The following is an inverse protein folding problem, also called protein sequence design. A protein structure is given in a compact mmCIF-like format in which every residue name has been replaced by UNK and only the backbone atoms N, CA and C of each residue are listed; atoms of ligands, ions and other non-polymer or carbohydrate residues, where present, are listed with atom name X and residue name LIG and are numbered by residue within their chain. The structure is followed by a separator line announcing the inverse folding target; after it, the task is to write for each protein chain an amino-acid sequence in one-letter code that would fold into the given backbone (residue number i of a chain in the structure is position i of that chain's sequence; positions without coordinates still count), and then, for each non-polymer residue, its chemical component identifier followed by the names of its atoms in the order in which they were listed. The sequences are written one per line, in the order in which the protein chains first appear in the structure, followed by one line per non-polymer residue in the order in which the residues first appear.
data_IF_377335082235
#
_entry.id   IF_377335082235
#
_cell.length_a   1.000
_cell.length_b   1.000
_cell.length_c   1.000
_cell.angle_alpha   90.00
_cell.angle_beta   90.00
_cell.angle_gamma   90.00
#
_symmetry.space_group_name_H-M   'P 1'
#
loop_
_entity.id
_entity.type
_entity.pdbx_description
1 polymer ?
#
# COMPACT_ATOMS: atom_id res chain seq x y z
N UNK A 1 23.38 6.91 11.73
CA UNK A 1 23.21 5.70 11.51
C UNK A 1 21.91 6.06 12.70
N UNK A 2 21.06 6.21 13.06
CA UNK A 2 19.77 5.98 13.84
C UNK A 2 18.86 4.96 13.83
N UNK A 3 19.29 4.56 15.31
CA UNK A 3 19.29 2.96 15.45
C UNK A 3 18.06 2.48 15.56
N UNK A 4 16.54 3.30 15.02
CA UNK A 4 15.48 3.39 15.39
C UNK A 4 15.12 3.92 13.75
N UNK A 5 14.61 3.08 12.74
CA UNK A 5 13.90 4.16 11.61
C UNK A 5 12.50 3.69 11.62
N UNK A 6 12.02 4.81 12.32
CA UNK A 6 10.42 5.57 12.94
C UNK A 6 9.61 5.06 11.45
N UNK A 7 9.88 5.76 10.72
CA UNK A 7 8.68 5.98 9.40
C UNK A 7 8.41 3.91 9.04
N UNK A 8 9.54 3.19 9.32
CA UNK A 8 9.69 1.75 8.94
C UNK A 8 8.81 0.68 10.14
N UNK A 9 9.06 1.22 11.18
CA UNK A 9 8.33 0.82 12.81
C UNK A 9 6.93 1.12 12.38
N UNK A 10 6.46 2.23 12.07
CA UNK A 10 5.23 2.44 12.26
C UNK A 10 4.45 1.94 10.68
N UNK A 11 5.12 1.68 9.52
CA UNK A 11 3.98 1.17 8.59
C UNK A 11 4.40 -0.71 8.79
N UNK A 12 5.15 -1.15 9.42
CA UNK A 12 5.18 -2.46 9.73
C UNK A 12 4.57 -2.97 10.41
N UNK A 13 4.11 -2.03 11.30
CA UNK A 13 2.94 -2.11 12.25
C UNK A 13 1.58 -1.54 12.02
N UNK A 14 1.36 -0.87 10.89
CA UNK A 14 -0.07 -1.21 9.82
C UNK A 14 -0.23 -2.10 9.51
N UNK A 15 1.09 -2.68 8.41
CA UNK A 15 0.49 -3.81 7.59
C UNK A 15 0.42 -5.06 8.87
N UNK A 16 1.39 -5.37 9.75
CA UNK A 16 0.60 -6.28 10.67
C UNK A 16 -0.99 -6.20 11.03
N UNK A 17 -1.53 -5.02 11.65
CA UNK A 17 -2.96 -4.72 11.72
C UNK A 17 -4.09 -5.15 10.24
N UNK A 18 -3.13 -4.67 9.33
CA UNK A 18 -4.10 -4.35 7.96
C UNK A 18 -3.92 -6.52 7.53
N UNK A 19 -3.31 -7.18 7.93
CA UNK A 19 -2.60 -8.62 7.82
C UNK A 19 -3.98 -9.08 8.93
N UNK A 20 -4.27 -8.56 10.30
CA UNK A 20 -4.75 -9.13 11.02
C UNK A 20 -6.45 -8.60 11.11
N UNK A 21 -7.18 -8.11 9.81
CA UNK A 21 -8.81 -7.85 9.44
C UNK A 21 -8.23 -6.18 9.74
N UNK A 22 -7.80 -5.54 10.63
CA UNK A 22 -7.93 -4.23 12.11
C UNK A 22 -7.55 -3.16 10.51
N UNK A 23 -8.45 -3.04 9.57
CA UNK A 23 -8.40 -2.02 8.75
C UNK A 23 -8.17 -0.75 8.91
N UNK A 24 -9.18 -0.34 9.71
CA UNK A 24 -9.68 0.73 10.65
C UNK A 24 -8.16 1.53 11.22
N UNK A 25 -7.58 0.28 12.20
CA UNK A 25 -6.51 0.62 12.61
C UNK A 25 -4.66 0.82 11.84
N UNK A 26 -4.80 -0.34 10.59
CA UNK A 26 -3.71 -0.24 9.67
C UNK A 26 -3.54 1.63 9.33
N UNK A 27 -4.38 1.87 8.81
CA UNK A 27 -4.91 2.65 7.37
C UNK A 27 -4.35 4.26 8.05
N UNK A 28 -4.64 4.64 8.69
CA UNK A 28 -3.75 6.03 9.72
C UNK A 28 -2.49 5.70 9.58
N UNK A 29 -1.49 5.00 10.29
CA UNK A 29 -0.35 3.85 10.43
C UNK A 29 0.27 4.16 8.83
N UNK A 30 -0.36 3.29 8.21
CA UNK A 30 -0.02 3.33 6.30
C UNK A 30 0.26 4.81 6.08
N UNK A 31 -0.23 5.32 5.93
CA UNK A 31 -0.64 6.81 5.32
C UNK A 31 0.33 7.68 6.48
N UNK A 32 0.23 7.46 7.53
CA UNK A 32 1.48 8.16 8.57
C UNK A 32 2.77 8.03 7.62
N UNK A 33 3.07 6.77 7.51
CA UNK A 33 4.75 6.35 6.80
C UNK A 33 5.16 6.71 6.14
N UNK A 34 3.98 6.56 4.89
CA UNK A 34 3.51 7.10 3.74
C UNK A 34 4.43 8.43 3.49
N UNK A 35 3.72 9.17 4.57
CA UNK A 35 3.99 11.06 4.40
C UNK A 35 5.20 11.13 4.91
N UNK A 36 5.94 10.72 5.65
CA UNK A 36 7.31 10.99 6.12
C UNK A 36 8.30 10.40 5.30
N UNK A 37 7.77 8.62 4.29
CA UNK A 37 8.91 8.55 3.65
C UNK A 37 9.63 9.32 2.79
N UNK A 38 11.15 9.08 2.44
CA UNK A 38 11.79 10.16 1.60
C UNK A 38 11.27 9.83 0.49
N UNK A 39 10.79 10.98 -0.80
CA UNK A 39 10.21 10.51 -1.96
C UNK A 39 11.00 10.55 -2.87
N UNK A 40 12.69 9.96 -2.69
CA UNK A 40 13.46 9.18 -3.28
C UNK A 40 13.99 7.67 -3.47
N UNK A 41 12.95 7.42 -2.27
CA UNK A 41 12.85 5.90 -1.83
C UNK A 41 11.40 5.84 -2.44
N UNK A 42 11.77 5.13 -3.82
CA UNK A 42 10.48 5.34 -4.40
C UNK A 42 10.21 3.83 -4.33
N UNK A 43 11.05 2.80 -3.96
CA UNK A 43 10.45 1.63 -3.78
C UNK A 43 9.57 1.45 -2.63
N UNK A 44 10.09 1.64 -1.39
CA UNK A 44 8.99 1.37 -0.34
C UNK A 44 7.82 2.84 -0.45
N UNK A 45 7.85 3.86 -1.51
CA UNK A 45 6.67 4.43 -1.20
C UNK A 45 5.21 3.48 -1.81
N UNK A 46 6.23 2.76 -3.01
CA UNK A 46 5.37 2.20 -3.77
C UNK A 46 4.45 1.09 -3.51
N UNK A 47 5.91 0.18 -2.36
CA UNK A 47 5.06 -0.66 -1.55
C UNK A 47 3.58 -0.56 -0.30
N UNK A 48 4.65 0.64 -0.04
CA UNK A 48 3.71 1.26 1.44
C UNK A 48 2.08 1.77 0.83
N UNK A 49 2.05 2.64 -0.44
CA UNK A 49 1.59 2.73 -1.11
C UNK A 49 0.12 1.57 -1.03
N UNK A 50 0.83 0.28 -1.73
CA UNK A 50 -0.18 -0.85 -2.24
C UNK A 50 -0.48 -1.22 -0.95
N UNK A 51 -0.16 -1.52 0.57
CA UNK A 51 -0.78 -1.53 1.82
C UNK A 51 -1.61 -0.69 2.11
N UNK A 52 -1.94 0.67 1.57
CA UNK A 52 -2.78 1.81 2.01
C UNK A 52 -3.97 1.36 0.97
N UNK A 53 -3.84 1.06 -0.28
CA UNK A 53 -4.80 0.59 -1.34
C UNK A 53 -5.63 -0.76 -0.52
N UNK A 54 -5.10 -1.61 -0.47
CA UNK A 54 -5.27 -2.43 0.51
C UNK A 54 -5.84 -2.61 1.22
N UNK A 55 -5.76 -1.42 2.35
CA UNK A 55 -6.14 -1.41 3.67
C UNK A 55 -7.87 -0.59 3.57
N UNK A 56 -7.54 0.35 2.52
CA UNK A 56 -9.02 1.05 2.01
C UNK A 56 -10.27 0.25 1.40
N UNK A 57 -9.52 -0.59 0.36
CA UNK A 57 -10.38 -1.74 -0.03
C UNK A 57 -10.85 -2.86 1.15
N UNK A 58 -10.23 -2.93 1.87
CA UNK A 58 -10.77 -4.06 3.24
C UNK A 58 -11.80 -3.20 3.90
N UNK A 59 -11.64 -1.86 4.01
CA UNK A 59 -12.89 -0.73 4.80
C UNK A 59 -13.73 -0.71 3.01
N UNK A 60 -13.80 -1.41 2.42
CA UNK A 60 -14.94 -0.42 1.51
C UNK A 60 -14.53 0.70 0.77
N UNK A 61 -13.78 1.29 0.54
CA UNK A 61 -13.34 2.70 0.39
C UNK A 61 -12.53 2.89 -0.55
N UNK A 62 -13.42 2.16 -2.13
CA UNK A 62 -13.12 1.82 -3.30
C UNK A 62 -12.70 2.76 -4.29
N UNK A 63 -13.47 3.74 -4.43
CA UNK A 63 -12.67 4.96 -4.93
C UNK A 63 -11.01 5.67 -4.24
N UNK A 64 -11.45 5.99 -2.87
CA UNK A 64 -9.88 6.21 -2.24
C UNK A 64 -8.32 5.04 -2.60
N UNK A 65 -9.44 3.73 -2.53
CA UNK A 65 -8.33 2.82 -2.65
C UNK A 65 -7.63 2.89 -4.28
N UNK A 66 -8.44 2.64 -5.04
CA UNK A 66 -8.29 3.48 -6.89
C UNK A 66 -6.92 4.76 -7.08
N UNK A 67 -7.75 5.74 -6.19
CA UNK A 67 -6.72 6.74 -6.25
C UNK A 67 -5.49 6.32 -5.59
N UNK A 68 -5.21 6.09 -4.68
CA UNK A 68 -4.09 5.80 -4.04
C UNK A 68 -3.13 4.42 -4.47
N UNK A 69 -3.70 3.43 -5.56
CA UNK A 69 -3.15 2.48 -6.06
C UNK A 69 -2.58 3.31 -7.37
N UNK A 70 -3.19 4.61 -8.12
CA UNK A 70 -2.86 4.77 -8.87
C UNK A 70 -1.64 5.85 -8.95
N UNK A 71 -1.61 6.38 -7.54
CA UNK A 71 -0.78 7.31 -7.20
C UNK A 71 0.33 6.55 -6.80
N UNK A 72 0.67 5.05 -6.57
CA UNK A 72 1.60 4.13 -6.47
C UNK A 72 2.74 3.68 -7.48
N UNK A 73 1.79 4.03 -8.53
CA UNK A 73 1.53 3.03 -10.13
C UNK A 73 3.11 4.02 -11.04
N UNK A 74 2.96 5.62 -10.16
CA UNK A 74 4.33 6.52 -10.97
C UNK A 74 5.16 5.97 -10.51
N UNK A 75 6.26 5.57 -8.94
CA UNK A 75 7.22 5.03 -8.69
C UNK A 75 7.31 3.76 -9.25
N UNK A 76 6.38 2.64 -8.59
CA UNK A 76 6.65 1.60 -9.24
C UNK A 76 7.03 1.11 -10.65
N UNK A 77 6.56 1.80 -11.82
CA UNK A 77 7.63 2.07 -13.17
C UNK A 77 9.00 1.86 -13.40
N UNK A 78 9.19 3.26 -11.99
CA UNK A 78 10.47 3.53 -11.82
C UNK A 78 11.61 2.15 -11.41
N UNK A 79 10.87 1.41 -10.64
CA UNK A 79 12.01 0.61 -9.72
C UNK A 79 12.24 -0.57 -10.45
N UNK A 80 11.44 -1.37 -11.52
CA UNK A 80 11.87 -2.34 -11.96
C UNK A 80 11.94 -3.46 -11.04
N UNK A 81 11.07 -3.94 -10.05
CA UNK A 81 11.35 -4.90 -9.13
C UNK A 81 10.43 -5.14 -9.40
N UNK A 82 10.78 -7.20 -10.29
CA UNK A 82 9.37 -8.06 -10.60
C UNK A 82 8.48 -8.14 -9.47
N UNK A 83 9.40 -8.58 -7.74
CA UNK A 83 8.15 -8.52 -6.53
C UNK A 83 7.12 -7.61 -6.25
N UNK A 84 7.14 -6.51 -6.77
CA UNK A 84 6.31 -5.27 -6.52
C UNK A 84 5.13 -5.53 -8.08
N UNK A 85 5.69 -5.86 -8.70
CA UNK A 85 4.43 -5.95 -10.18
C UNK A 85 3.40 -7.30 -10.01
N UNK A 86 4.57 -8.40 -9.46
CA UNK A 86 3.79 -9.29 -8.70
C UNK A 86 2.61 -9.22 -8.05
N UNK A 87 3.04 -8.30 -7.10
CA UNK A 87 1.78 -7.86 -6.01
C UNK A 87 0.59 -7.11 -6.84
N UNK A 88 1.22 -6.09 -7.37
CA UNK A 88 0.14 -5.26 -8.27
C UNK A 88 -1.00 -5.96 -9.17
N UNK A 89 -0.16 -7.07 -10.12
CA UNK A 89 -1.20 -7.97 -10.59
C UNK A 89 -1.78 -8.75 -10.31
N UNK A 90 -1.51 -9.06 -9.41
CA UNK A 90 -2.57 -10.02 -7.91
C UNK A 90 -3.85 -9.15 -7.76
N UNK A 91 -3.53 -7.43 -7.52
CA UNK A 91 -4.31 -6.55 -6.98
C UNK A 91 -4.83 -6.29 -8.19
N UNK A 92 -4.92 -6.24 -9.20
CA UNK A 92 -5.76 -5.84 -10.35
C UNK A 92 -6.36 -7.07 -10.59
N UNK A 93 -6.09 -8.06 -10.58
CA UNK A 93 -6.66 -9.46 -11.10
C UNK A 93 -7.80 -9.58 -9.94
N UNK A 94 -7.76 -9.41 -8.54
CA UNK A 94 -8.90 -9.27 -7.77
C UNK A 94 -9.58 -8.34 -7.90
N UNK A 95 -9.63 -7.12 -8.39
CA UNK A 95 -10.62 -5.71 -8.73
C UNK A 95 -11.24 -6.24 -9.91
N UNK A 96 -10.62 -7.49 -10.71
CA UNK A 96 -11.28 -7.94 -11.88
C UNK A 96 -12.14 -8.56 -11.66
N UNK A 97 -12.28 -9.58 -10.96
CA UNK A 97 -13.49 -10.31 -10.82
C UNK A 97 -14.12 -9.94 -9.44
N UNK A 98 -14.02 -8.99 -8.93
CA UNK A 98 -15.11 -7.97 -7.86
C UNK A 98 -16.12 -7.24 -9.27
N UNK A 99 -15.46 -6.80 -9.95
CA UNK A 99 -16.52 -5.97 -11.13
C UNK A 99 -17.43 -7.61 -11.97
N UNK A 100 -17.14 -8.79 -11.48
CA UNK A 100 -17.94 -9.50 -12.54
C UNK A 100 -18.66 -10.24 -11.93
N UNK A 101 -19.70 -9.63 -11.21
CA UNK A 101 -20.52 -11.03 -10.29
C UNK A 101 -21.81 -9.89 -11.02
N UNK A 102 -22.62 -10.88 -11.32
CA UNK A 102 -24.07 -10.81 -12.16
C UNK A 102 -25.21 -10.16 -11.20
#
# INVERSE_FOLDING_TARGET
MTYLDEPKLIVDTGIAHGRLGEAATAEPLIADALRREDHTNQRGRAFHSFWLARTQLDQGKLDQACHTATQAREPASAVASERVSGHLREFYDQLAHTGTSP
#
